data_IF_777931827430
#
_entry.id   IF_777931827430
#
_cell.length_a   1.000
_cell.length_b   1.000
_cell.length_c   1.000
_cell.angle_alpha   90.00
_cell.angle_beta   90.00
_cell.angle_gamma   90.00
#
_symmetry.space_group_name_H-M   'P 1'
#
loop_
_entity.id
_entity.type
_entity.pdbx_description
1 polymer ?
#
# COMPACT_ATOMS: atom_id res chain seq x y z
N UNK A 1 -60.91 29.63 18.08
CA UNK A 1 -60.59 31.43 17.46
C UNK A 1 -58.98 30.70 16.47
N UNK A 2 -58.99 30.19 15.72
CA UNK A 2 -58.86 31.11 14.38
C UNK A 2 -57.43 31.52 13.98
N UNK A 3 -56.95 30.73 13.18
CA UNK A 3 -56.86 30.53 11.64
C UNK A 3 -55.94 31.14 10.85
N UNK A 4 -55.07 30.34 10.21
CA UNK A 4 -54.07 30.55 9.18
C UNK A 4 -54.57 31.58 8.00
N UNK A 5 -53.82 32.77 7.67
CA UNK A 5 -54.34 33.09 6.78
C UNK A 5 -53.10 32.96 5.70
N UNK A 6 -52.78 31.98 5.00
CA UNK A 6 -53.34 32.54 3.53
C UNK A 6 -52.57 33.77 2.56
N UNK A 7 -51.70 33.52 1.62
CA UNK A 7 -51.63 33.94 0.36
C UNK A 7 -50.20 33.22 -0.41
N UNK A 8 -50.98 32.61 -1.33
CA UNK A 8 -50.55 31.87 -2.71
C UNK A 8 -50.07 33.06 -3.69
N UNK A 9 -49.00 33.20 -4.09
CA UNK A 9 -49.36 33.32 -5.63
C UNK A 9 -49.24 32.51 -6.41
N UNK A 10 -49.12 32.47 -8.44
CA UNK A 10 -50.14 31.14 -8.89
C UNK A 10 -49.36 30.52 -9.80
N UNK A 11 -49.94 29.18 -9.67
CA UNK A 11 -49.65 28.28 -10.90
C UNK A 11 -49.27 29.34 -12.00
N UNK A 12 -47.82 28.60 -13.15
CA UNK A 12 -47.80 28.61 -14.26
C UNK A 12 -47.51 27.19 -14.98
N UNK A 13 -48.50 26.24 -15.42
CA UNK A 13 -48.32 25.00 -16.31
C UNK A 13 -49.13 25.57 -17.89
N UNK A 14 -48.64 25.46 -19.09
CA UNK A 14 -47.79 24.54 -19.40
C UNK A 14 -47.40 25.19 -21.06
N UNK A 15 -45.89 25.54 -20.78
CA UNK A 15 -46.22 25.34 -22.55
C UNK A 15 -44.77 23.76 -22.88
N UNK A 16 -45.20 22.94 -23.60
CA UNK A 16 -44.89 21.87 -24.21
C UNK A 16 -44.80 22.27 -25.80
N UNK A 17 -43.07 22.07 -25.95
CA UNK A 17 -43.33 21.65 -27.33
C UNK A 17 -41.99 20.76 -27.22
N UNK A 18 -41.96 19.67 -27.75
CA UNK A 18 -41.21 18.32 -26.92
C UNK A 18 -40.29 18.75 -28.91
N UNK A 19 -39.10 18.13 -28.31
CA UNK A 19 -38.22 16.92 -29.58
C UNK A 19 -36.78 16.25 -28.83
N UNK A 20 -36.90 15.45 -29.13
CA UNK A 20 -35.59 14.93 -28.84
C UNK A 20 -34.11 14.76 -28.41
N UNK A 21 -34.16 13.84 -27.27
CA UNK A 21 -33.20 12.89 -26.89
C UNK A 21 -31.68 12.95 -26.31
N UNK A 22 -30.98 12.06 -25.83
CA UNK A 22 -30.50 12.60 -24.41
C UNK A 22 -29.14 12.13 -24.75
N UNK A 23 -27.70 12.64 -24.33
CA UNK A 23 -26.48 12.19 -23.73
C UNK A 23 -25.45 13.09 -23.34
N UNK A 24 -25.12 11.82 -21.82
CA UNK A 24 -24.47 12.23 -20.91
C UNK A 24 -24.51 12.96 -19.46
N UNK A 25 -25.04 12.14 -18.52
CA UNK A 25 -24.67 11.77 -17.53
C UNK A 25 -23.18 11.87 -17.05
N UNK A 26 -22.86 12.56 -16.43
CA UNK A 26 -21.42 12.48 -16.21
C UNK A 26 -21.10 11.12 -15.14
N UNK A 27 -21.26 9.98 -15.62
CA UNK A 27 -20.71 8.72 -14.87
C UNK A 27 -19.39 9.33 -14.62
N UNK A 28 -19.33 9.20 -12.79
CA UNK A 28 -18.26 9.67 -11.90
C UNK A 28 -17.52 8.27 -12.26
N UNK A 29 -16.66 7.97 -12.86
CA UNK A 29 -16.04 6.46 -12.69
C UNK A 29 -15.03 6.20 -11.40
N UNK A 30 -15.66 5.00 -10.69
CA UNK A 30 -14.90 4.44 -9.88
C UNK A 30 -14.01 3.75 -9.97
N UNK A 31 -12.90 4.00 -10.19
CA UNK A 31 -11.35 3.73 -10.23
C UNK A 31 -10.52 5.23 -10.71
N UNK A 32 -9.65 5.20 -9.42
CA UNK A 32 -8.49 5.52 -9.05
C UNK A 32 -7.49 4.95 -8.76
N UNK A 33 -7.46 3.82 -9.60
CA UNK A 33 -6.03 3.11 -9.64
C UNK A 33 -5.11 3.78 -9.43
N UNK A 34 -4.06 3.93 -8.42
CA UNK A 34 -2.87 4.51 -8.78
C UNK A 34 -2.10 4.09 -9.46
N UNK A 35 -1.98 4.68 -11.07
CA UNK A 35 -1.42 4.44 -12.06
C UNK A 35 0.23 4.48 -11.76
N UNK A 36 0.81 3.39 -11.67
CA UNK A 36 2.46 3.88 -11.71
C UNK A 36 2.09 4.37 -13.13
N UNK A 37 3.49 4.95 -13.30
CA UNK A 37 4.84 4.68 -13.52
C UNK A 37 5.43 6.12 -13.06
N UNK A 38 5.87 7.00 -12.22
CA UNK A 38 6.88 7.88 -12.28
C UNK A 38 8.27 7.46 -13.17
N UNK A 39 8.25 7.95 -13.68
CA UNK A 39 9.72 7.91 -14.96
C UNK A 39 10.82 7.13 -13.87
N UNK A 40 11.02 5.91 -13.35
CA UNK A 40 11.83 5.68 -12.69
C UNK A 40 12.82 5.14 -13.84
N UNK A 41 14.15 5.32 -13.73
CA UNK A 41 14.79 4.44 -14.71
C UNK A 41 14.95 2.94 -14.55
N UNK A 42 14.55 2.53 -15.71
CA UNK A 42 14.09 1.15 -15.76
C UNK A 42 15.57 0.09 -14.99
N UNK A 43 16.15 0.53 -15.21
CA UNK A 43 17.78 -0.51 -14.29
C UNK A 43 17.77 -0.38 -13.08
N UNK A 44 17.08 0.62 -12.27
CA UNK A 44 17.06 1.07 -11.05
C UNK A 44 15.87 -0.21 -10.45
N UNK A 45 14.54 -0.14 -11.19
CA UNK A 45 13.73 -1.17 -11.37
C UNK A 45 14.10 -2.70 -11.02
N UNK A 46 14.62 -2.97 -12.09
CA UNK A 46 14.98 -3.69 -12.41
C UNK A 46 16.30 -4.51 -11.14
N UNK A 47 17.10 -3.82 -10.32
CA UNK A 47 18.35 -4.10 -9.25
C UNK A 47 17.18 -4.46 -8.47
N UNK A 48 16.39 -3.04 -8.05
CA UNK A 48 15.38 -3.59 -6.80
C UNK A 48 15.00 -4.49 -6.93
N UNK A 49 14.35 -4.97 -8.26
CA UNK A 49 14.31 -6.42 -8.50
C UNK A 49 14.76 -7.51 -8.05
N UNK A 50 15.63 -7.26 -8.11
CA UNK A 50 16.43 -8.76 -8.55
C UNK A 50 16.96 -8.89 -6.48
N UNK A 51 17.23 -7.49 -5.69
CA UNK A 51 17.14 -7.58 -4.32
C UNK A 51 15.84 -7.79 -3.38
N UNK A 52 14.85 -8.02 -4.09
CA UNK A 52 13.75 -8.53 -3.36
C UNK A 52 13.60 -10.08 -3.82
N UNK A 53 13.86 -10.38 -4.94
CA UNK A 53 13.92 -11.73 -5.19
C UNK A 53 14.79 -12.77 -4.12
N UNK A 54 16.55 -12.01 -3.90
CA UNK A 54 16.98 -12.57 -3.31
C UNK A 54 16.52 -12.54 -1.84
N UNK A 55 15.50 -11.73 -1.77
CA UNK A 55 14.64 -12.06 0.39
C UNK A 55 13.53 -13.17 -0.29
N UNK A 56 12.95 -13.00 -1.23
CA UNK A 56 12.01 -14.32 -1.46
C UNK A 56 12.31 -15.62 -1.23
N UNK A 57 14.34 -15.99 -2.03
CA UNK A 57 14.52 -17.34 -2.60
C UNK A 57 15.12 -17.77 -1.38
N UNK A 58 15.44 -16.62 -0.50
CA UNK A 58 16.46 -16.67 0.56
C UNK A 58 16.00 -16.73 2.38
N UNK A 59 14.52 -16.11 2.03
CA UNK A 59 13.69 -15.93 3.65
C UNK A 59 14.03 -14.41 4.57
N UNK A 60 13.87 -15.29 5.55
CA UNK A 60 14.69 -14.24 6.71
C UNK A 60 15.96 -13.78 6.94
N UNK A 61 16.43 -15.24 6.10
CA UNK A 61 18.29 -14.91 6.15
C UNK A 61 18.62 -13.92 4.96
N UNK A 62 17.71 -14.12 3.64
CA UNK A 62 18.27 -12.82 2.69
C UNK A 62 17.38 -11.86 3.14
N UNK A 63 16.20 -11.48 4.03
CA UNK A 63 16.49 -10.14 4.21
C UNK A 63 17.31 -9.43 5.19
N UNK A 64 17.29 -10.44 6.43
CA UNK A 64 18.81 -9.91 7.24
C UNK A 64 20.31 -9.39 6.65
N UNK A 65 20.11 -9.84 5.51
CA UNK A 65 21.53 -9.76 4.37
C UNK A 65 21.51 -8.41 3.42
N UNK A 66 20.19 -7.87 2.89
CA UNK A 66 19.54 -6.96 2.38
C UNK A 66 19.62 -5.62 3.62
N UNK A 67 18.99 -5.95 4.61
CA UNK A 67 19.60 -4.45 6.16
C UNK A 67 20.30 -4.38 6.71
N UNK A 68 21.55 -5.40 6.11
CA UNK A 68 23.13 -4.98 7.14
C UNK A 68 23.67 -4.49 5.26
N UNK A 69 23.16 -4.40 3.93
CA UNK A 69 23.76 -4.22 3.00
C UNK A 69 23.49 -2.79 2.93
N UNK A 70 22.00 -2.63 3.28
CA UNK A 70 21.61 -0.79 3.17
C UNK A 70 21.89 -0.28 4.13
N UNK A 71 22.21 -0.72 5.56
CA UNK A 71 23.13 0.05 6.66
C UNK A 71 24.69 0.57 5.98
N UNK A 72 25.60 -0.68 5.49
CA UNK A 72 26.41 -0.75 4.64
C UNK A 72 26.83 0.58 3.49
N UNK A 73 25.59 1.06 3.35
CA UNK A 73 25.78 2.41 2.47
C UNK A 73 25.31 1.27 0.32
N UNK A 74 24.86 -0.10 0.58
CA UNK A 74 23.83 -0.46 -0.64
C UNK A 74 23.14 0.63 -1.04
N UNK A 75 22.85 1.04 -2.15
CA UNK A 75 22.06 2.49 -2.60
C UNK A 75 20.50 1.73 -2.80
N UNK A 76 20.54 0.70 -3.62
CA UNK A 76 19.70 -0.52 -3.94
C UNK A 76 18.91 -0.86 -2.63
N UNK A 77 19.27 -1.60 -2.09
CA UNK A 77 18.79 -2.06 -0.24
C UNK A 77 18.61 -0.95 0.16
N UNK A 78 19.14 0.07 0.47
CA UNK A 78 18.64 1.25 1.33
C UNK A 78 17.11 1.82 1.00
N UNK A 79 17.07 1.76 -0.78
CA UNK A 79 16.15 2.59 -1.14
C UNK A 79 14.95 1.67 -1.18
N UNK A 80 14.63 0.89 -0.74
CA UNK A 80 13.47 -0.31 -0.48
C UNK A 80 12.64 0.11 0.19
N UNK A 81 11.01 -0.17 0.49
CA UNK A 81 10.31 0.08 1.49
C UNK A 81 10.56 -1.52 2.20
N UNK A 82 10.52 -1.16 3.76
CA UNK A 82 10.81 -2.52 4.73
C UNK A 82 9.14 -3.21 4.10
N UNK A 83 8.16 -2.13 3.63
CA UNK A 83 6.76 -3.19 3.60
C UNK A 83 6.96 -3.89 2.03
N UNK A 84 8.11 -3.64 1.52
CA UNK A 84 7.96 -4.44 0.08
C UNK A 84 8.65 -5.82 0.52
N UNK A 85 10.01 -5.36 1.27
CA UNK A 85 10.91 -6.52 1.87
C UNK A 85 10.09 -7.67 2.51
N UNK A 86 9.35 -7.65 3.43
CA UNK A 86 8.56 -8.23 4.34
C UNK A 86 7.44 -8.82 3.28
N UNK A 87 7.04 -8.42 2.33
CA UNK A 87 5.99 -8.88 1.45
C UNK A 87 6.95 -9.71 0.74
N UNK A 88 7.90 -9.45 0.32
CA UNK A 88 8.93 -10.99 -0.62
C UNK A 88 9.08 -11.91 0.48
N UNK A 89 9.44 -12.18 1.54
CA UNK A 89 9.04 -13.42 2.54
C UNK A 89 8.03 -14.44 1.92
N UNK A 90 8.47 -15.26 1.75
CA UNK A 90 7.90 -16.85 1.79
C UNK A 90 6.30 -16.84 3.09
N UNK A 91 5.23 -17.17 2.08
CA UNK A 91 4.39 -16.95 2.93
C UNK A 91 3.71 -16.10 3.49
N UNK A 92 4.04 -14.81 3.72
CA UNK A 92 3.72 -13.55 4.43
C UNK A 92 2.67 -12.68 3.57
N UNK A 93 1.27 -12.73 3.84
CA UNK A 93 0.58 -11.59 3.22
C UNK A 93 1.01 -10.34 3.74
N UNK A 94 -0.12 -9.55 2.94
CA UNK A 94 -0.54 -8.18 2.75
C UNK A 94 -0.64 -7.22 4.22
N UNK A 95 -1.68 -8.53 4.72
CA UNK A 95 -2.34 -8.04 6.43
C UNK A 95 -0.86 -8.52 7.25
N UNK A 96 0.00 -9.58 7.03
CA UNK A 96 0.58 -9.94 7.88
C UNK A 96 2.11 -8.77 8.16
N UNK A 97 2.53 -8.28 6.93
CA UNK A 97 3.44 -7.35 6.81
C UNK A 97 3.18 -6.12 7.29
N UNK A 98 2.00 -6.03 7.12
CA UNK A 98 1.40 -4.43 8.12
C UNK A 98 1.35 -4.80 9.71
N UNK A 99 0.95 -5.83 9.95
CA UNK A 99 0.83 -6.44 11.46
C UNK A 99 2.62 -6.06 12.11
N UNK A 100 3.17 -7.08 11.76
CA UNK A 100 4.76 -6.88 11.61
C UNK A 100 5.75 -5.62 11.77
N UNK A 101 5.07 -4.44 10.53
CA UNK A 101 5.33 -3.13 10.87
C UNK A 101 5.01 -2.53 12.36
N UNK A 102 3.57 -2.59 12.76
CA UNK A 102 3.02 -2.20 13.60
C UNK A 102 3.78 -2.38 14.98
N UNK A 103 4.17 -3.83 15.11
CA UNK A 103 4.71 -4.40 16.33
C UNK A 103 6.26 -3.98 16.17
N UNK A 104 6.89 -3.75 15.03
CA UNK A 104 8.27 -3.38 14.52
C UNK A 104 8.67 -1.57 15.51
N UNK A 105 7.34 -0.68 15.16
CA UNK A 105 7.13 0.29 15.04
C UNK A 105 7.50 1.06 14.30
N UNK A 106 7.35 0.36 12.81
CA UNK A 106 8.09 0.91 11.26
C UNK A 106 6.83 1.49 10.68
N UNK A 107 7.09 3.09 10.57
CA UNK A 107 6.01 3.18 9.54
C UNK A 107 6.11 2.53 8.39
N UNK A 108 4.93 2.62 7.26
CA UNK A 108 4.60 1.72 6.56
C UNK A 108 5.32 2.62 5.05
N UNK A 109 5.88 4.06 4.73
CA UNK A 109 6.82 4.37 4.16
C UNK A 109 8.24 4.21 4.25
N UNK A 110 8.94 3.62 5.66
CA UNK A 110 10.15 3.71 5.86
C UNK A 110 10.90 2.53 4.73
N UNK A 111 11.65 3.26 4.60
CA UNK A 111 12.71 2.80 3.76
C UNK A 111 14.05 2.04 4.33
N UNK A 112 14.50 0.58 3.97
CA UNK A 112 15.42 0.09 4.73
C UNK A 112 16.50 0.82 5.33
N UNK A 113 17.20 2.10 4.57
CA UNK A 113 18.12 2.59 4.84
C UNK A 113 18.03 3.68 5.87
N UNK A 114 16.66 4.02 6.22
CA UNK A 114 16.15 4.95 7.06
C UNK A 114 15.81 4.43 8.66
N UNK A 115 15.92 3.07 8.67
CA UNK A 115 15.73 2.43 10.24
C UNK A 115 16.65 2.56 10.97
N UNK A 116 16.56 3.14 12.04
CA UNK A 116 16.99 3.01 13.39
C UNK A 116 18.03 1.89 13.15
N UNK A 117 18.66 1.76 14.49
CA UNK A 117 19.34 0.63 15.08
C UNK A 117 18.70 0.00 15.96
N UNK A 118 17.21 0.60 16.80
CA UNK A 118 16.42 0.09 17.69
C UNK A 118 15.29 -0.63 16.78
N UNK A 119 15.12 0.20 15.50
CA UNK A 119 13.63 -0.59 14.61
C UNK A 119 14.20 -1.75 14.01
N UNK A 120 15.43 -1.98 13.43
CA UNK A 120 16.04 -2.78 13.02
C UNK A 120 15.94 -4.11 13.81
N UNK A 121 16.43 -4.02 15.33
CA UNK A 121 16.55 -5.08 16.05
C UNK A 121 15.49 -5.74 16.36
N UNK A 122 14.17 -4.53 16.87
CA UNK A 122 12.80 -4.85 16.53
C UNK A 122 12.13 -5.74 15.65
N UNK A 123 12.51 -5.05 13.91
CA UNK A 123 12.20 -6.03 12.91
C UNK A 123 12.76 -7.46 13.02
N UNK A 124 13.80 -7.76 13.09
CA UNK A 124 14.68 -8.75 13.44
C UNK A 124 14.00 -10.01 14.52
N UNK A 125 13.64 -9.50 15.42
CA UNK A 125 12.92 -9.77 16.66
C UNK A 125 11.72 -10.31 16.03
N UNK A 126 10.84 -9.39 15.79
CA UNK A 126 9.52 -9.94 15.45
C UNK A 126 9.00 -11.35 14.11
N UNK A 127 10.21 -10.82 13.15
CA UNK A 127 10.20 -11.74 11.94
C UNK A 127 10.84 -13.11 12.55
N UNK A 128 11.51 -13.72 13.40
CA UNK A 128 12.56 -14.64 13.92
C UNK A 128 11.42 -15.17 15.11
N UNK A 129 10.43 -14.51 15.80
CA UNK A 129 9.44 -15.19 16.30
C UNK A 129 8.16 -15.27 15.57
N UNK A 130 7.73 -15.37 14.46
CA UNK A 130 6.73 -15.20 13.31
C UNK A 130 7.33 -16.66 12.40
N UNK A 131 8.50 -16.90 12.34
CA UNK A 131 9.05 -18.04 11.23
C UNK A 131 9.01 -19.12 12.21
N UNK A 132 9.07 -19.06 13.86
CA UNK A 132 8.80 -20.29 14.44
C UNK A 132 7.15 -20.34 14.37
N UNK A 133 6.28 -20.06 13.82
CA UNK A 133 4.71 -19.94 13.84
C UNK A 133 4.98 -20.44 12.47
N UNK A 134 5.47 -20.47 11.41
CA UNK A 134 5.30 -20.99 10.04
C UNK A 134 5.91 -22.28 9.75
N UNK A 135 7.09 -22.42 10.38
CA UNK A 135 7.79 -23.49 10.00
C UNK A 135 6.88 -24.70 10.68
N UNK A 136 5.95 -24.84 11.35
CA UNK A 136 4.72 -25.76 11.17
C UNK A 136 4.21 -26.37 9.92
N UNK A 137 5.04 -27.70 9.50
CA UNK A 137 4.49 -28.49 8.32
C UNK A 137 2.86 -28.32 8.88
N UNK A 138 2.33 -28.16 7.93
CA UNK A 138 0.63 -27.97 7.47
C UNK A 138 0.86 -29.73 7.20
N UNK A 139 0.75 -30.53 7.83
CA UNK A 139 0.40 -32.32 7.35
C UNK A 139 -0.70 -32.15 6.37
#
# INVERSE_FOLDING_TARGET
MTRFETRRPPVRDPVGTRDADPVGTPAVDPAQEPTGTRDADPEVGHRRALVLSEVAAEGPTGLYRVLRRAVSGDADAAGLRVSALIRALPGVTFMDSHDLLLQAHIPDAALAGSLDPGQRVALCSVIDRTEHLYDHPRT
#
